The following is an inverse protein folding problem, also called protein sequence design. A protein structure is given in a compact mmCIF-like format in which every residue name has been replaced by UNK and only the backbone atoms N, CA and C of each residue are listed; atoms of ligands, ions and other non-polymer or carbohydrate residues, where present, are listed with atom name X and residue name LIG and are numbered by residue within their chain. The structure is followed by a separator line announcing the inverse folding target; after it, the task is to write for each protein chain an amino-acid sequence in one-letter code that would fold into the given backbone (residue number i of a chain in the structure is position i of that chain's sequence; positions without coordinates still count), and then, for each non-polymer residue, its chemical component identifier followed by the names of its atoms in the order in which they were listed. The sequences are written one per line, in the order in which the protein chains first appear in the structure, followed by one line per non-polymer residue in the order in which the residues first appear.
data_IF_283134336562
#
_entry.id   IF_283134336562
#
_cell.length_a   1.000
_cell.length_b   1.000
_cell.length_c   1.000
_cell.angle_alpha   90.00
_cell.angle_beta   90.00
_cell.angle_gamma   90.00
#
_symmetry.space_group_name_H-M   'P 1'
#
loop_
_entity.id
_entity.type
_entity.pdbx_description
1 polymer ?
#
# COMPACT_ATOMS: atom_id res chain seq x y z
N UNK A 1 -1.80 -8.78 10.26
CA UNK A 1 -0.78 -7.89 9.67
C UNK A 1 -0.42 -6.11 10.10
N UNK A 2 -1.62 -5.67 9.65
CA UNK A 2 -1.41 -4.08 9.71
C UNK A 2 -1.31 -3.68 11.32
N UNK A 3 -2.21 -4.23 12.39
CA UNK A 3 -2.06 -4.54 13.71
C UNK A 3 -0.68 -4.44 13.89
N UNK A 4 0.13 -5.47 13.99
CA UNK A 4 1.34 -6.00 13.95
C UNK A 4 2.60 -5.32 13.64
N UNK A 5 2.37 -4.49 12.07
CA UNK A 5 2.94 -3.14 11.61
C UNK A 5 2.81 -2.11 12.84
N UNK A 6 1.98 -1.56 13.30
CA UNK A 6 1.39 -0.71 13.88
C UNK A 6 2.07 -0.82 15.56
N UNK A 7 1.85 -1.62 15.81
CA UNK A 7 2.51 -2.47 17.11
C UNK A 7 4.36 -1.74 17.11
N UNK A 8 4.99 -2.91 15.80
CA UNK A 8 6.56 -2.36 15.76
C UNK A 8 6.76 -0.57 15.61
N UNK A 9 5.81 -0.14 15.16
CA UNK A 9 6.32 1.58 15.18
C UNK A 9 5.54 2.37 16.21
N UNK A 10 4.90 1.76 16.93
CA UNK A 10 4.30 2.57 18.07
C UNK A 10 5.52 3.52 19.29
N UNK A 11 5.14 4.59 18.89
CA UNK A 11 6.40 5.90 19.70
C UNK A 11 7.77 5.93 19.25
N UNK A 12 7.90 5.23 18.24
CA UNK A 12 8.95 5.76 16.77
C UNK A 12 8.65 6.67 15.98
N UNK A 13 9.51 8.18 15.90
CA UNK A 13 9.50 8.49 14.81
C UNK A 13 9.92 7.76 13.62
N UNK A 14 8.71 7.87 12.37
CA UNK A 14 8.89 6.98 11.02
C UNK A 14 8.74 8.01 10.01
N UNK A 15 9.21 7.66 8.55
CA UNK A 15 9.30 8.48 7.21
C UNK A 15 7.52 9.11 7.14
N UNK A 16 7.01 7.99 7.42
CA UNK A 16 5.37 7.66 7.72
C UNK A 16 4.63 7.94 6.26
N UNK A 17 5.65 8.62 5.14
CA UNK A 17 5.13 8.65 3.66
C UNK A 17 5.63 7.75 2.83
N UNK A 18 5.38 6.82 1.89
CA UNK A 18 6.40 5.77 1.19
C UNK A 18 5.02 5.85 -0.46
N UNK A 19 6.22 5.85 -1.17
CA UNK A 19 5.65 5.06 -2.60
C UNK A 19 6.34 4.29 -3.36
N UNK A 20 6.08 3.54 -4.36
CA UNK A 20 6.39 3.06 -5.49
C UNK A 20 5.98 2.61 -6.76
N UNK A 21 6.28 2.85 -7.84
CA UNK A 21 5.71 2.74 -9.00
C UNK A 21 6.30 0.75 -9.56
N UNK A 22 5.83 0.31 -9.50
CA UNK A 22 6.09 -1.24 -9.88
C UNK A 22 5.89 -1.46 -10.88
N UNK A 23 7.03 -2.18 -11.96
CA UNK A 23 6.95 -2.69 -13.17
C UNK A 23 6.32 -4.62 -12.76
N UNK A 24 5.77 -4.56 -13.76
CA UNK A 24 5.72 -6.75 -14.03
C UNK A 24 5.16 -7.05 -15.53
N UNK A 25 6.12 -7.31 -16.40
CA UNK A 25 6.07 -7.09 -17.94
C UNK A 25 4.62 -6.28 -18.01
N UNK A 26 4.15 -6.86 -19.03
CA UNK A 26 2.92 -5.63 -19.27
C UNK A 26 2.23 -4.46 -18.29
N UNK A 27 2.10 -4.60 -16.91
CA UNK A 27 1.97 -4.53 -15.68
C UNK A 27 2.78 -3.44 -15.12
N UNK A 28 1.69 -2.12 -15.14
CA UNK A 28 2.82 -1.11 -14.39
C UNK A 28 1.62 -0.48 -12.91
N UNK A 29 2.12 -0.66 -11.43
CA UNK A 29 1.45 -0.32 -10.57
C UNK A 29 2.15 0.67 -9.80
N UNK A 30 1.35 1.88 -9.70
CA UNK A 30 1.64 2.99 -8.53
C UNK A 30 0.98 2.50 -7.25
N UNK A 31 1.56 2.52 -6.24
CA UNK A 31 1.54 2.34 -4.81
C UNK A 31 1.66 3.24 -4.01
N UNK A 32 1.05 4.10 -2.98
CA UNK A 32 1.28 5.13 -2.12
C UNK A 32 0.48 4.71 -1.31
N UNK A 33 1.62 5.25 -0.05
CA UNK A 33 1.00 4.76 1.53
C UNK A 33 1.30 6.15 2.68
N UNK A 34 0.53 6.41 3.15
CA UNK A 34 0.73 7.03 4.06
C UNK A 34 0.18 6.75 5.80
N UNK A 35 0.69 6.38 6.73
CA UNK A 35 0.55 6.37 8.00
C UNK A 35 0.05 7.29 8.37
N UNK A 36 -1.01 7.46 8.47
CA UNK A 36 -1.96 8.93 8.52
C UNK A 36 -2.19 9.30 10.15
N UNK A 37 -2.82 8.05 10.88
CA UNK A 37 -3.34 7.63 11.82
C UNK A 37 -5.26 7.58 11.35
N UNK A 38 -5.21 7.59 9.68
CA UNK A 38 -6.85 7.93 8.87
C UNK A 38 -6.75 6.63 8.20
N UNK A 39 -7.65 5.94 8.58
CA UNK A 39 -7.81 4.44 7.45
C UNK A 39 -8.78 4.91 6.21
N UNK A 40 -8.08 4.54 5.19
CA UNK A 40 -8.37 4.65 3.64
C UNK A 40 -7.34 3.94 2.88
N UNK A 41 -8.87 3.78 1.86
CA UNK A 41 -7.89 2.64 0.74
C UNK A 41 -8.69 3.32 -0.71
N UNK A 42 -7.75 3.35 -1.49
CA UNK A 42 -8.52 3.64 -3.13
C UNK A 42 -7.43 2.32 -3.91
N UNK A 43 -8.65 1.49 -4.30
CA UNK A 43 -7.85 0.79 -5.59
C UNK A 43 -8.47 0.84 -6.26
N UNK A 44 -7.50 0.95 -7.32
CA UNK A 44 -8.15 0.86 -8.90
C UNK A 44 -7.16 0.33 -9.65
N UNK A 45 -7.60 -0.88 -9.70
CA UNK A 45 -7.30 -2.42 -10.30
C UNK A 45 -8.38 -2.81 -11.52
N UNK A 46 -8.03 -3.20 -12.41
CA UNK A 46 -8.91 -3.47 -13.85
C UNK A 46 -8.23 -4.14 -14.70
N UNK A 47 -7.67 -5.21 -14.01
CA UNK A 47 -6.60 -6.35 -15.17
C UNK A 47 -7.87 -6.63 -16.34
N UNK A 48 -7.64 -6.60 -17.89
CA UNK A 48 -8.30 -7.03 -18.72
C UNK A 48 -8.72 -8.68 -19.02
N UNK A 49 -7.66 -9.53 -17.93
CA UNK A 49 -7.20 -11.14 -18.32
C UNK A 49 -7.28 -11.49 -16.91
N UNK A 50 -8.47 -12.05 -16.70
CA UNK A 50 -8.59 -12.65 -15.60
C UNK A 50 -7.87 -14.14 -15.78
N UNK A 51 -7.43 -14.32 -13.87
CA UNK A 51 -6.90 -15.75 -13.85
C UNK A 51 -7.21 -16.44 -12.57
N UNK A 52 -7.16 -17.92 -12.59
CA UNK A 52 -7.84 -18.41 -11.36
C UNK A 52 -6.75 -17.98 -10.50
N UNK A 53 -7.43 -18.12 -8.69
CA UNK A 53 -6.39 -17.13 -7.69
C UNK A 53 -6.38 -16.35 -7.38
N UNK A 54 -6.57 -15.38 -8.83
CA UNK A 54 -5.84 -13.92 -8.68
C UNK A 54 -7.59 -13.09 -8.79
N UNK A 55 -8.39 -13.06 -7.47
CA UNK A 55 -9.27 -12.28 -6.94
C UNK A 55 -9.36 -10.88 -7.08
N UNK A 56 -9.26 -9.90 -7.82
CA UNK A 56 -9.21 -8.43 -7.28
C UNK A 56 -10.35 -7.97 -6.18
N UNK A 57 -11.14 -9.32 -5.63
CA UNK A 57 -11.87 -8.43 -4.70
C UNK A 57 -11.40 -9.24 -3.55
N UNK A 58 -10.33 -9.94 -3.14
CA UNK A 58 -9.97 -10.45 -2.51
C UNK A 58 -8.34 -9.58 -1.90
N UNK A 59 -8.22 -8.95 -2.94
CA UNK A 59 -6.88 -7.96 -2.79
C UNK A 59 -7.72 -6.74 -2.07
N UNK A 60 -8.57 -6.35 -3.04
CA UNK A 60 -9.94 -4.98 -2.38
C UNK A 60 -9.83 -5.48 -0.84
N UNK A 61 -10.03 -6.09 -0.44
CA UNK A 61 -10.31 -5.94 0.99
C UNK A 61 -9.42 -6.62 2.11
N UNK A 62 -8.31 -7.14 1.60
CA UNK A 62 -6.95 -6.82 2.03
C UNK A 62 -6.06 -6.09 2.02
N UNK A 63 -6.16 -4.95 0.80
CA UNK A 63 -6.05 -3.79 1.26
C UNK A 63 -6.53 -2.73 1.91
N UNK A 64 -8.12 -2.79 2.00
CA UNK A 64 -8.80 -2.20 3.39
C UNK A 64 -9.07 -2.49 4.55
N UNK A 65 -8.48 -4.16 4.82
CA UNK A 65 -7.97 -4.21 6.46
C UNK A 65 -6.87 -4.05 6.58
N UNK A 66 -5.86 -3.86 5.43
CA UNK A 66 -4.55 -3.52 6.27
C UNK A 66 -4.62 -1.66 6.64
N UNK A 67 -5.86 -0.89 5.58
CA UNK A 67 -5.66 0.18 5.80
C UNK A 67 -6.11 0.59 7.33
N UNK A 68 -7.30 -0.08 7.62
CA UNK A 68 -7.78 -0.13 8.93
C UNK A 68 -7.16 -0.49 10.30
N UNK A 69 -6.44 -1.46 10.08
CA UNK A 69 -5.68 -2.02 10.98
C UNK A 69 -4.21 -1.28 11.48
N UNK A 70 -3.45 -0.56 10.48
CA UNK A 70 -2.34 -0.10 10.96
C UNK A 70 -2.95 1.85 10.62
N UNK A 71 -4.26 2.09 10.37
CA UNK A 71 -4.43 3.59 10.59
C UNK A 71 -3.76 4.33 9.65
N UNK A 72 -3.97 3.45 8.33
CA UNK A 72 -3.14 4.59 7.02
C UNK A 72 -3.75 4.38 5.65
N UNK A 73 -3.54 5.49 4.98
CA UNK A 73 -4.34 5.99 4.03
C UNK A 73 -3.33 5.12 2.66
N UNK A 74 -3.77 4.27 2.14
CA UNK A 74 -3.14 3.41 0.73
C UNK A 74 -3.92 4.05 -0.45
N UNK A 75 -3.37 4.46 -1.86
CA UNK A 75 -3.55 4.28 -2.57
C UNK A 75 -2.75 3.25 -3.53
N UNK A 76 -3.71 2.14 -4.77
CA UNK A 76 -3.07 1.58 -5.60
C UNK A 76 -3.55 1.85 -6.58
N UNK A 77 -3.21 1.76 -7.39
CA UNK A 77 -3.79 2.69 -9.23
C UNK A 77 -2.88 1.66 -10.42
N UNK A 78 -3.49 0.87 -11.20
CA UNK A 78 -2.90 0.39 -12.17
C UNK A 78 -2.91 1.53 -13.19
N UNK A 79 -1.48 1.91 -13.53
CA UNK A 79 -1.43 2.05 -14.73
C UNK A 79 -1.63 2.01 -16.09
N UNK A 80 -1.08 0.72 -16.33
CA UNK A 80 -0.93 -0.53 -17.46
C UNK A 80 -0.97 -1.70 -16.81
N UNK A 81 -1.46 -2.52 -17.95
CA UNK A 81 -1.73 -3.83 -17.77
C UNK A 81 -2.47 -4.84 -18.23
N UNK A 82 -2.51 -5.74 -18.79
CA UNK A 82 -3.79 -6.90 -19.08
C UNK A 82 -3.87 -8.06 -18.10
N UNK A 83 -2.44 -8.31 -18.01
CA UNK A 83 -2.71 -9.59 -16.95
C UNK A 83 -3.37 -9.61 -15.30
N UNK A 84 -4.13 -10.15 -14.72
CA UNK A 84 -4.50 -10.04 -13.62
C UNK A 84 -2.89 -9.99 -12.83
N UNK A 85 -2.54 -11.29 -12.63
CA UNK A 85 -1.56 -12.27 -11.97
C UNK A 85 -0.44 -10.64 -12.20
N UNK A 86 0.24 -10.10 -12.87
CA UNK A 86 1.25 -9.64 -13.20
C UNK A 86 0.47 -8.21 -12.61
N UNK A 87 -0.48 -7.65 -12.74
CA UNK A 87 -0.96 -6.37 -11.94
C UNK A 87 -0.73 -6.59 -10.58
N UNK A 88 -1.48 -7.77 -9.88
CA UNK A 88 -1.94 -7.69 -8.92
C UNK A 88 -0.49 -7.93 -7.69
N UNK A 89 0.72 -8.81 -8.49
CA UNK A 89 1.94 -9.10 -7.99
C UNK A 89 2.77 -7.37 -8.17
N UNK A 90 2.40 -7.32 -9.14
CA UNK A 90 3.18 -5.60 -9.17
C UNK A 90 2.47 -5.11 -8.05
N UNK A 91 1.10 -4.69 -7.73
CA UNK A 91 0.33 -4.19 -6.43
C UNK A 91 1.34 -4.82 -4.97
N UNK A 92 1.42 -6.05 -4.68
CA UNK A 92 2.58 -6.40 -3.64
C UNK A 92 3.24 -5.98 -3.63
N UNK A 93 4.15 -6.00 -4.68
CA UNK A 93 5.49 -5.77 -4.84
C UNK A 93 5.84 -4.27 -4.42
N UNK A 94 5.20 -3.61 -4.85
CA UNK A 94 4.94 -1.62 -4.94
C UNK A 94 4.63 -1.29 -3.64
N UNK A 95 3.52 -2.46 -2.68
CA UNK A 95 2.99 -2.10 -1.16
C UNK A 95 4.33 -2.47 -0.24
N UNK A 96 5.10 -3.43 -0.41
CA UNK A 96 6.02 -3.84 0.20
C UNK A 96 6.88 -2.92 0.09
N UNK A 97 7.32 -2.04 -0.80
CA UNK A 97 8.11 -1.06 -1.22
C UNK A 97 7.82 0.38 -0.78
N UNK A 98 6.53 0.93 -1.06
CA UNK A 98 6.57 1.76 -0.23
C UNK A 98 6.16 1.81 1.11
N UNK A 99 5.53 0.57 1.96
CA UNK A 99 5.58 0.18 3.47
C UNK A 99 6.99 0.51 3.99
N UNK A 100 7.95 -0.06 3.43
CA UNK A 100 9.19 -0.11 3.89
C UNK A 100 10.01 1.36 4.24
N UNK A 101 9.41 2.10 2.48
CA UNK A 101 9.91 3.57 2.76
C UNK A 101 9.05 3.95 3.82
N UNK A 102 7.71 4.08 4.09
CA UNK A 102 6.72 4.35 4.98
C UNK A 102 6.82 4.43 6.45
N UNK A 103 7.93 3.23 6.41
CA UNK A 103 7.69 2.50 8.57
C UNK A 103 9.29 2.63 8.56
N UNK A 104 10.28 3.29 7.25
CA UNK A 104 11.36 3.96 7.62
C UNK A 104 11.98 4.73 9.17
N UNK A 105 12.89 4.66 9.82
CA UNK A 105 13.13 5.81 11.05
C UNK A 105 13.27 7.25 10.30
N UNK A 106 12.82 8.39 11.17
CA UNK A 106 12.69 10.03 10.61
C UNK A 106 13.49 10.52 11.93
N UNK A 107 14.30 11.13 11.56
CA UNK A 107 14.71 12.78 12.72
C UNK A 107 13.73 12.99 13.48
N UNK A 108 12.29 13.37 12.92
CA UNK A 108 11.13 14.03 13.70
C UNK A 108 9.60 13.90 13.13
N UNK A 109 9.32 14.51 13.76
CA UNK A 109 7.20 13.47 13.84
C UNK A 109 7.08 14.76 12.50
N UNK A 110 6.78 13.79 11.58
CA UNK A 110 6.29 14.09 10.07
C UNK A 110 4.79 14.04 9.96
N UNK A 111 3.99 15.35 10.88
CA UNK A 111 3.04 16.00 11.01
C UNK A 111 3.16 17.26 11.08
N UNK A 112 2.71 18.32 11.35
CA UNK A 112 2.51 19.71 11.27
C UNK A 112 1.04 20.16 12.67
N UNK A 113 0.82 18.66 12.69
CA UNK A 113 -0.14 19.15 14.06
C UNK A 113 0.35 18.97 15.43
N UNK A 114 1.77 17.90 15.42
CA UNK A 114 2.61 17.46 16.89
C UNK A 114 2.10 15.94 17.10
N UNK A 115 0.91 15.56 16.02
CA UNK A 115 0.55 14.37 16.14
C UNK A 115 0.16 13.69 15.13
N UNK A 116 0.27 11.81 14.90
CA UNK A 116 -0.25 11.17 14.27
C UNK A 116 -1.40 10.01 14.21
#
# INVERSE_FOLDING_TARGET
LGEELRKKIKGRKIARFGNAIMPMDDALVLVAVDISGRAYASVELAPEEGEEGFELTLVREFLWALARTLNATIHVKQLSGVNAHHVIEAAFKGLGVALRKALGESERLESTKGMI
#
